data_IF_021998397845
#
_entry.id   IF_021998397845
#
_cell.length_a   1.000
_cell.length_b   1.000
_cell.length_c   1.000
_cell.angle_alpha   90.00
_cell.angle_beta   90.00
_cell.angle_gamma   90.00
#
_symmetry.space_group_name_H-M   'P 1'
#
loop_
_entity.id
_entity.type
_entity.pdbx_description
1 polymer ?
#
# COMPACT_ATOMS: atom_id res chain seq x y z
N UNK A 1 -9.23 -80.77 -21.28
CA UNK A 1 -7.83 -80.90 -22.93
C UNK A 1 -7.96 -79.89 -23.32
N UNK A 2 -7.67 -78.81 -23.43
CA UNK A 2 -7.16 -77.58 -23.21
C UNK A 2 -6.84 -76.56 -24.82
N UNK A 3 -7.26 -74.90 -24.25
CA UNK A 3 -6.17 -74.05 -24.63
C UNK A 3 -6.98 -73.58 -26.78
N UNK A 4 -6.60 -72.19 -27.17
CA UNK A 4 -5.62 -71.15 -26.57
C UNK A 4 -6.24 -69.63 -26.33
N UNK A 5 -6.10 -68.81 -25.23
CA UNK A 5 -5.44 -67.46 -25.10
C UNK A 5 -6.05 -66.30 -26.04
N UNK A 6 -6.69 -65.42 -25.86
CA UNK A 6 -6.75 -63.90 -26.53
C UNK A 6 -5.77 -63.34 -25.64
N UNK A 7 -5.00 -62.71 -25.76
CA UNK A 7 -3.93 -61.63 -25.11
C UNK A 7 -4.31 -59.98 -24.96
N UNK A 8 -4.80 -59.82 -23.47
CA UNK A 8 -5.28 -58.59 -23.18
C UNK A 8 -4.01 -57.76 -23.05
N UNK A 9 -3.87 -56.47 -23.14
CA UNK A 9 -3.18 -55.52 -22.99
C UNK A 9 -3.51 -55.27 -21.67
N UNK A 10 -2.64 -55.53 -20.15
CA UNK A 10 -2.81 -54.95 -19.31
C UNK A 10 -1.77 -53.25 -19.23
N UNK A 11 -2.95 -51.79 -19.25
CA UNK A 11 -2.43 -50.69 -19.25
C UNK A 11 -2.12 -50.93 -17.49
N UNK A 12 -0.63 -50.41 -17.34
CA UNK A 12 -0.42 -50.47 -15.97
C UNK A 12 -0.84 -48.53 -15.70
N UNK A 13 -1.46 -48.59 -14.46
CA UNK A 13 -2.02 -47.10 -13.79
C UNK A 13 -0.78 -46.91 -12.66
N UNK A 14 0.04 -45.80 -12.89
CA UNK A 14 0.86 -45.02 -12.51
C UNK A 14 0.71 -43.48 -12.17
N UNK A 15 -0.46 -43.81 -10.86
CA UNK A 15 -0.99 -42.33 -10.54
C UNK A 15 -0.09 -41.70 -10.04
N UNK A 16 0.35 -40.31 -10.50
CA UNK A 16 1.87 -39.77 -9.51
C UNK A 16 0.77 -38.65 -9.21
N UNK A 17 0.15 -39.36 -7.99
CA UNK A 17 -0.34 -38.40 -7.01
C UNK A 17 0.80 -37.18 -6.39
N UNK A 18 0.64 -35.98 -6.90
CA UNK A 18 1.35 -34.70 -6.33
C UNK A 18 -0.13 -34.74 -5.30
N UNK A 19 -0.40 -35.13 -3.80
CA UNK A 19 -1.18 -34.36 -2.94
C UNK A 19 -0.66 -32.92 -2.79
N UNK A 20 -1.63 -32.15 -3.52
CA UNK A 20 -2.03 -31.11 -3.28
C UNK A 20 -3.31 -30.68 -2.15
N UNK A 21 -2.85 -30.75 -1.00
CA UNK A 21 -4.00 -31.21 0.09
C UNK A 21 -3.07 -30.55 1.09
N UNK A 22 -3.53 -29.19 1.61
CA UNK A 22 -3.11 -29.08 2.59
C UNK A 22 -1.90 -28.01 2.49
N UNK A 23 -2.37 -26.13 2.45
CA UNK A 23 -1.53 -25.50 3.50
C UNK A 23 -0.76 -25.57 4.80
N UNK A 24 0.45 -25.05 4.93
CA UNK A 24 1.56 -25.29 5.86
C UNK A 24 2.32 -26.56 5.91
N UNK A 25 3.56 -26.23 4.85
CA UNK A 25 4.97 -26.49 5.39
C UNK A 25 5.80 -26.80 4.00
N UNK A 26 7.00 -26.02 4.28
CA UNK A 26 7.81 -26.06 3.09
C UNK A 26 8.06 -27.28 2.57
N UNK A 27 8.28 -27.89 1.18
CA UNK A 27 8.87 -28.63 0.50
C UNK A 27 10.25 -28.88 0.53
N UNK A 28 10.79 -29.27 1.92
CA UNK A 28 12.22 -29.46 2.21
C UNK A 28 12.96 -30.82 1.57
N UNK A 29 13.03 -31.08 0.92
CA UNK A 29 13.89 -31.92 0.19
C UNK A 29 12.59 -33.13 -0.97
N UNK A 30 13.04 -32.14 -2.07
CA UNK A 30 13.01 -33.49 -3.58
C UNK A 30 14.11 -33.45 -3.78
N UNK A 31 15.34 -33.84 -3.01
CA UNK A 31 16.47 -34.74 -4.19
C UNK A 31 16.24 -36.47 -3.68
N UNK A 32 16.53 -36.84 -5.46
CA UNK A 32 16.03 -38.31 -5.25
C UNK A 32 14.74 -38.41 -5.52
N UNK A 33 14.13 -38.57 -6.91
CA UNK A 33 13.55 -39.65 -7.37
C UNK A 33 14.44 -40.90 -7.66
N UNK A 34 14.36 -41.69 -6.81
CA UNK A 34 14.94 -42.83 -6.84
C UNK A 34 13.62 -43.51 -7.19
N UNK A 35 14.10 -44.73 -8.55
CA UNK A 35 13.20 -45.74 -9.13
C UNK A 35 12.97 -46.73 -8.08
N UNK A 36 11.85 -47.06 -7.36
CA UNK A 36 11.89 -48.39 -6.98
C UNK A 36 10.87 -49.35 -7.44
N UNK A 37 11.04 -49.90 -8.52
CA UNK A 37 9.88 -50.59 -9.27
C UNK A 37 10.45 -52.04 -7.97
N UNK A 38 9.07 -52.59 -7.66
CA UNK A 38 9.06 -53.70 -6.64
C UNK A 38 8.42 -54.94 -7.78
N UNK A 39 9.04 -56.01 -7.68
CA UNK A 39 8.01 -57.20 -7.49
C UNK A 39 7.70 -57.76 -6.82
N UNK A 40 5.80 -58.71 -6.78
CA UNK A 40 5.51 -59.23 -5.79
C UNK A 40 5.95 -60.79 -5.74
N UNK A 41 6.12 -60.64 -4.22
CA UNK A 41 6.13 -62.28 -3.15
C UNK A 41 7.06 -63.69 -4.54
N UNK A 42 8.10 -64.35 -3.15
CA UNK A 42 7.52 -65.66 -2.77
C UNK A 42 9.06 -65.41 -1.38
N UNK A 43 8.24 -66.49 -0.60
CA UNK A 43 8.86 -67.44 0.18
C UNK A 43 9.93 -67.25 1.00
N UNK A 44 10.15 -67.91 2.25
CA UNK A 44 10.91 -67.85 3.77
C UNK A 44 12.13 -68.44 3.25
N UNK A 45 13.55 -67.57 3.77
CA UNK A 45 14.43 -67.83 4.27
C UNK A 45 15.63 -66.78 4.23
N UNK A 46 16.23 -66.52 5.93
CA UNK A 46 17.12 -65.70 6.09
C UNK A 46 17.63 -64.48 5.74
N UNK A 47 17.32 -63.70 6.56
CA UNK A 47 18.66 -63.41 8.03
C UNK A 47 19.76 -62.34 7.45
N UNK A 48 20.33 -61.08 8.84
CA UNK A 48 21.55 -60.15 8.31
C UNK A 48 21.24 -59.06 7.50
N UNK A 49 20.98 -58.05 7.79
CA UNK A 49 21.59 -56.76 9.46
C UNK A 49 21.44 -55.80 9.50
N UNK A 50 20.69 -55.46 10.65
CA UNK A 50 21.16 -54.45 11.95
C UNK A 50 21.94 -53.45 11.86
N UNK A 51 21.49 -52.18 12.24
CA UNK A 51 21.72 -50.90 13.34
C UNK A 51 22.30 -50.24 12.00
N UNK A 52 22.51 -48.36 12.37
CA UNK A 52 22.34 -48.04 13.77
C UNK A 52 21.79 -46.38 13.77
N UNK A 53 20.92 -46.15 14.87
CA UNK A 53 20.41 -44.98 15.69
C UNK A 53 21.11 -45.03 16.51
N UNK A 54 20.82 -43.81 17.33
CA UNK A 54 21.77 -43.17 18.46
C UNK A 54 23.48 -42.65 18.56
N UNK A 55 23.46 -41.09 18.60
CA UNK A 55 23.15 -40.40 20.14
C UNK A 55 23.18 -39.01 19.73
N UNK A 56 22.00 -38.29 20.86
CA UNK A 56 22.59 -37.18 21.38
C UNK A 56 22.77 -37.17 23.12
N UNK A 57 23.91 -36.19 23.34
CA UNK A 57 23.84 -35.04 24.21
C UNK A 57 24.68 -33.93 25.02
N UNK A 58 24.53 -33.13 24.58
CA UNK A 58 24.79 -32.30 25.52
C UNK A 58 26.56 -31.67 25.91
N UNK A 59 26.92 -30.14 25.36
CA UNK A 59 27.48 -29.78 26.31
C UNK A 59 26.99 -28.21 26.71
N UNK A 60 26.50 -27.90 27.87
CA UNK A 60 25.75 -26.91 28.39
C UNK A 60 27.65 -25.74 28.90
N UNK A 61 27.70 -24.80 28.06
CA UNK A 61 28.69 -24.04 28.85
C UNK A 61 28.35 -22.45 28.86
N UNK A 62 28.02 -22.03 29.55
CA UNK A 62 27.64 -20.48 29.48
C UNK A 62 28.80 -19.40 29.56
N UNK A 63 28.77 -18.35 28.95
CA UNK A 63 29.10 -16.91 28.82
C UNK A 63 28.09 -15.89 29.04
N UNK A 64 27.67 -15.14 29.93
CA UNK A 64 27.06 -13.99 30.20
C UNK A 64 27.99 -13.16 29.95
N UNK A 65 27.53 -12.02 28.97
CA UNK A 65 28.20 -11.01 28.85
C UNK A 65 26.96 -10.02 27.76
N UNK A 66 26.17 -9.15 28.69
CA UNK A 66 25.60 -8.33 27.73
C UNK A 66 26.00 -7.38 26.57
N UNK A 67 25.10 -7.62 25.66
CA UNK A 67 24.35 -6.19 25.45
C UNK A 67 23.03 -6.70 24.43
N UNK A 68 21.66 -6.22 25.24
CA UNK A 68 20.84 -5.81 24.67
C UNK A 68 21.22 -4.88 23.27
N UNK A 69 21.32 -5.32 22.34
CA UNK A 69 21.36 -5.15 21.21
C UNK A 69 19.94 -4.55 20.81
N UNK A 70 19.86 -3.05 20.78
CA UNK A 70 19.18 -1.80 20.39
C UNK A 70 18.72 -2.38 19.20
N UNK A 71 17.30 -2.03 18.70
CA UNK A 71 16.62 -1.92 17.46
C UNK A 71 17.20 -1.39 16.34
N UNK A 72 17.68 -2.93 15.23
CA UNK A 72 17.98 -2.68 14.09
C UNK A 72 17.30 -1.80 13.19
N UNK A 73 18.18 -0.97 12.54
CA UNK A 73 18.08 0.51 11.70
C UNK A 73 16.88 -0.16 11.05
N UNK A 74 15.86 0.74 10.45
CA UNK A 74 15.01 0.77 9.15
C UNK A 74 16.11 -0.04 7.50
N UNK A 75 15.95 -0.89 7.71
CA UNK A 75 16.60 -1.65 6.74
C UNK A 75 15.95 -0.99 5.41
N UNK A 76 14.85 -1.00 5.25
CA UNK A 76 13.83 -0.24 3.91
C UNK A 76 13.81 1.43 4.33
N UNK A 77 14.52 2.22 3.10
CA UNK A 77 14.06 3.58 2.59
C UNK A 77 13.16 3.26 1.66
N UNK A 78 11.93 3.86 1.77
CA UNK A 78 10.95 3.53 0.98
C UNK A 78 10.73 5.15 0.17
N UNK A 79 10.73 5.61 -1.05
CA UNK A 79 10.64 6.74 -1.96
C UNK A 79 9.27 7.25 -2.26
N UNK A 80 9.27 8.72 -2.22
CA UNK A 80 7.98 9.30 -2.43
C UNK A 80 7.27 8.60 -3.88
N UNK A 81 5.89 8.54 -3.30
CA UNK A 81 4.82 8.17 -4.59
C UNK A 81 5.29 8.77 -5.59
N UNK A 82 4.65 8.08 -6.55
CA UNK A 82 4.54 9.08 -8.12
C UNK A 82 2.95 8.67 -8.19
N UNK A 83 1.87 10.03 -8.15
CA UNK A 83 0.82 9.69 -8.40
C UNK A 83 0.32 9.40 -10.14
N UNK A 84 -0.54 8.12 -10.15
CA UNK A 84 -1.24 7.52 -11.12
C UNK A 84 -2.53 8.06 -11.35
N UNK A 85 -2.90 9.16 -12.18
CA UNK A 85 -4.59 9.42 -11.92
C UNK A 85 -4.52 10.41 -13.25
N UNK A 86 -5.85 10.44 -14.11
CA UNK A 86 -5.84 10.75 -15.30
C UNK A 86 -5.47 12.40 -15.43
N UNK A 87 -4.99 12.77 -16.31
CA UNK A 87 -4.60 14.08 -16.91
C UNK A 87 -5.80 14.99 -17.10
N UNK A 88 -6.21 15.79 -16.72
CA UNK A 88 -7.16 16.74 -16.71
C UNK A 88 -6.86 17.98 -17.61
N UNK A 89 -8.22 18.19 -18.00
CA UNK A 89 -8.90 19.45 -19.38
C UNK A 89 -8.03 20.71 -19.05
N UNK A 90 -7.51 21.32 -20.43
CA UNK A 90 -7.13 22.63 -20.18
C UNK A 90 -8.42 23.49 -19.71
N UNK A 91 -8.27 24.65 -19.25
CA UNK A 91 -9.05 25.67 -19.27
C UNK A 91 -9.35 26.09 -17.80
N UNK A 92 -8.85 27.55 -17.22
CA UNK A 92 -9.27 28.67 -16.63
C UNK A 92 -7.98 29.45 -16.27
N UNK A 93 -8.53 30.87 -16.34
CA UNK A 93 -7.71 32.21 -16.53
C UNK A 93 -7.05 32.70 -15.47
N UNK A 94 -5.70 33.51 -15.86
CA UNK A 94 -4.64 34.00 -15.21
C UNK A 94 -4.27 33.93 -13.46
N UNK A 95 -4.30 33.09 -12.50
CA UNK A 95 -3.84 33.24 -11.22
C UNK A 95 -2.35 32.01 -10.90
N UNK A 96 -1.41 32.53 -10.66
CA UNK A 96 -0.50 32.18 -10.15
C UNK A 96 0.29 31.00 -10.96
N UNK A 97 1.39 31.29 -11.22
CA UNK A 97 1.89 30.44 -12.00
C UNK A 97 1.77 29.23 -13.06
N UNK A 98 1.06 29.02 -13.96
CA UNK A 98 0.40 28.21 -14.61
C UNK A 98 1.13 26.55 -14.81
N UNK A 99 2.17 26.80 -13.78
CA UNK A 99 2.65 25.33 -13.59
C UNK A 99 2.14 24.25 -12.51
N UNK A 100 1.53 25.50 -11.86
CA UNK A 100 0.83 24.48 -10.61
C UNK A 100 -0.84 24.27 -10.54
N UNK A 101 -1.13 22.79 -10.15
CA UNK A 101 -2.06 22.49 -10.87
C UNK A 101 -2.82 21.58 -9.54
N UNK A 102 -3.98 21.26 -9.60
CA UNK A 102 -4.61 20.19 -8.19
C UNK A 102 -3.79 19.25 -8.23
N UNK A 103 -3.07 18.70 -6.86
CA UNK A 103 -2.51 17.73 -6.67
C UNK A 103 -0.90 17.91 -6.68
N UNK A 104 -0.36 19.19 -7.17
CA UNK A 104 1.13 19.44 -6.54
C UNK A 104 0.77 20.32 -5.68
N UNK A 105 -0.24 20.43 -5.13
CA UNK A 105 0.25 21.21 -3.17
C UNK A 105 0.38 20.38 -2.45
N UNK A 106 1.13 19.52 -1.72
CA UNK A 106 1.27 19.50 -0.72
C UNK A 106 1.14 20.21 0.53
N UNK A 107 0.31 19.86 2.01
CA UNK A 107 0.70 20.17 2.97
C UNK A 107 1.77 20.99 3.72
N UNK A 108 1.94 21.95 3.96
CA UNK A 108 3.26 22.20 4.49
C UNK A 108 3.37 21.68 6.22
N UNK A 109 4.35 21.74 6.49
CA UNK A 109 4.13 22.12 8.34
C UNK A 109 3.22 22.53 9.19
N UNK A 110 3.69 23.77 8.55
CA UNK A 110 2.81 25.02 9.50
C UNK A 110 1.37 24.71 9.62
N UNK A 111 1.19 24.39 7.62
CA UNK A 111 -0.57 23.82 7.58
C UNK A 111 -1.12 23.15 8.14
N UNK A 112 -0.13 21.83 8.48
CA UNK A 112 -0.61 20.89 9.42
C UNK A 112 -0.59 20.95 10.81
N UNK A 113 -0.21 21.64 11.05
CA UNK A 113 0.21 22.23 12.72
C UNK A 113 -1.17 23.29 13.12
N UNK A 114 -1.65 24.00 12.06
CA UNK A 114 -2.95 24.68 11.88
C UNK A 114 -3.81 23.70 12.05
N UNK A 115 -3.81 23.01 10.75
CA UNK A 115 -5.08 22.04 11.09
C UNK A 115 -5.22 21.52 12.04
N UNK A 116 -4.16 20.43 12.59
CA UNK A 116 -4.69 19.74 13.76
C UNK A 116 -5.19 20.59 15.15
N UNK A 117 -4.63 21.72 15.12
CA UNK A 117 -5.08 22.91 16.19
C UNK A 117 -6.29 23.33 16.18
N UNK A 118 -7.30 23.32 14.76
CA UNK A 118 -8.79 23.59 14.58
C UNK A 118 -8.82 22.20 14.85
N UNK A 119 -8.77 21.06 14.91
CA UNK A 119 -8.76 19.71 15.00
C UNK A 119 -9.14 19.80 16.59
N UNK A 120 -8.05 20.09 17.36
CA UNK A 120 -8.23 20.05 18.97
C UNK A 120 -9.08 20.95 19.31
N UNK A 121 -9.32 22.17 18.69
CA UNK A 121 -10.34 22.81 19.39
C UNK A 121 -11.63 22.43 18.83
N UNK A 122 -12.25 21.68 17.98
CA UNK A 122 -13.00 21.21 17.51
C UNK A 122 -13.24 20.23 18.67
N UNK A 123 -12.60 19.23 19.35
CA UNK A 123 -12.48 18.37 20.17
C UNK A 123 -12.36 19.09 21.70
N UNK A 124 -11.94 19.59 21.93
CA UNK A 124 -11.69 20.66 23.25
C UNK A 124 -11.59 21.99 23.31
N UNK A 125 -12.69 22.62 23.09
CA UNK A 125 -12.84 24.10 22.63
C UNK A 125 -12.88 24.68 24.16
N UNK A 126 -12.84 24.14 25.23
CA UNK A 126 -12.37 24.24 26.39
C UNK A 126 -10.84 25.01 26.79
N UNK A 127 -9.88 24.05 25.73
CA UNK A 127 -8.11 24.37 25.50
C UNK A 127 -8.28 25.92 25.10
N UNK A 128 -9.07 26.79 24.17
CA UNK A 128 -9.16 27.36 23.51
C UNK A 128 -10.17 29.06 24.41
N UNK A 129 -10.25 28.29 25.70
CA UNK A 129 -11.86 29.45 26.61
C UNK A 129 -12.62 29.64 26.10
N UNK A 130 -13.24 28.44 25.30
CA UNK A 130 -14.63 28.25 24.74
C UNK A 130 -15.26 26.93 25.59
N UNK A 131 -14.67 26.71 26.72
CA UNK A 131 -15.67 25.30 27.31
C UNK A 131 -17.14 25.04 27.48
N UNK A 132 -17.81 26.33 27.16
CA UNK A 132 -19.22 26.34 27.28
C UNK A 132 -19.59 25.52 26.03
N UNK A 133 -19.13 25.61 24.95
CA UNK A 133 -19.25 25.17 23.56
C UNK A 133 -19.29 23.61 23.78
N UNK A 134 -19.88 23.05 22.78
CA UNK A 134 -20.14 21.72 22.29
C UNK A 134 -18.91 21.17 21.40
N UNK A 135 -18.53 19.86 21.97
CA UNK A 135 -17.05 19.41 20.97
C UNK A 135 -18.26 19.11 19.64
N UNK A 136 -17.18 19.09 18.40
CA UNK A 136 -17.30 19.11 17.15
C UNK A 136 -16.81 18.14 16.43
N UNK A 137 -17.30 17.55 15.53
CA UNK A 137 -16.12 16.27 14.84
C UNK A 137 -15.23 16.44 14.48
N UNK A 138 -14.03 15.59 14.27
CA UNK A 138 -12.91 16.11 13.00
C UNK A 138 -13.48 16.76 11.72
N UNK A 139 -12.52 17.87 11.33
CA UNK A 139 -12.30 18.02 9.76
C UNK A 139 -11.32 16.93 9.10
N UNK A 140 -11.96 16.67 8.23
CA UNK A 140 -11.08 15.75 6.73
C UNK A 140 -10.12 16.78 5.89
N UNK A 141 -9.01 16.27 5.87
CA UNK A 141 -8.37 16.63 4.70
C UNK A 141 -8.94 16.59 3.56
N UNK A 142 -8.94 17.89 2.69
CA UNK A 142 -9.72 17.76 1.39
C UNK A 142 -8.60 18.56 0.50
N UNK A 143 -7.57 18.04 -0.67
CA UNK A 143 -6.73 17.90 -1.42
C UNK A 143 -7.05 20.06 -2.17
N UNK A 144 -8.28 19.26 -3.08
CA UNK A 144 -9.34 20.79 -3.60
C UNK A 144 -9.41 22.20 -2.52
N UNK A 145 -9.98 21.82 -1.47
CA UNK A 145 -9.47 23.04 -0.22
C UNK A 145 -8.55 23.72 -0.06
N UNK A 146 -7.04 22.61 -0.13
CA UNK A 146 -5.86 23.01 -0.38
C UNK A 146 -5.52 23.97 -1.01
N UNK A 147 -6.10 23.49 -2.42
CA UNK A 147 -5.57 24.27 -3.49
C UNK A 147 -6.12 25.48 -3.42
N UNK A 148 -7.11 25.52 -3.45
CA UNK A 148 -7.89 26.88 -3.20
C UNK A 148 -6.99 27.85 -2.03
N UNK A 149 -7.11 27.56 -0.66
CA UNK A 149 -6.93 27.86 0.41
C UNK A 149 -5.68 28.41 0.29
N UNK A 150 -4.77 27.59 -0.28
CA UNK A 150 -3.21 27.94 -0.88
C UNK A 150 -3.45 29.05 -2.21
N UNK A 151 -3.85 29.35 -3.02
CA UNK A 151 -3.96 30.05 -4.15
C UNK A 151 -4.56 31.36 -3.60
N UNK A 152 -5.42 31.64 -2.60
CA UNK A 152 -6.28 32.66 -1.96
C UNK A 152 -4.80 33.22 -1.01
N UNK A 153 -4.78 32.66 -0.23
CA UNK A 153 -3.49 33.18 0.44
C UNK A 153 -2.85 34.03 -0.25
N UNK A 154 -1.52 33.13 -1.16
CA UNK A 154 -0.76 33.46 -2.41
C UNK A 154 -1.10 34.80 -2.94
N UNK A 155 -2.23 34.91 -3.38
CA UNK A 155 -3.24 36.24 -4.07
C UNK A 155 -3.12 37.23 -3.34
N UNK A 156 -3.72 37.23 -2.27
CA UNK A 156 -3.67 37.83 -1.06
C UNK A 156 -2.36 38.71 -0.60
N UNK A 157 -1.50 37.87 -0.19
CA UNK A 157 0.36 37.86 -0.16
C UNK A 157 0.78 38.59 -1.52
N UNK A 158 0.71 38.23 -2.79
CA UNK A 158 1.00 38.86 -4.28
C UNK A 158 0.40 40.18 -4.24
N UNK A 159 -0.33 40.28 -3.87
CA UNK A 159 -1.56 41.80 -4.19
C UNK A 159 -1.74 42.57 -3.48
N UNK A 160 -1.38 42.45 -2.33
CA UNK A 160 -1.19 43.37 -1.18
C UNK A 160 -2.48 43.71 -0.72
N UNK A 161 -3.24 42.42 -0.41
CA UNK A 161 -4.59 43.18 0.14
C UNK A 161 -5.48 41.82 1.23
N UNK A 162 -6.67 42.06 1.53
CA UNK A 162 -7.17 41.71 2.37
C UNK A 162 -8.79 41.56 2.19
N UNK A 163 -8.91 40.71 1.64
CA UNK A 163 -10.61 40.45 1.58
C UNK A 163 -10.75 39.18 0.70
N UNK A 164 -12.39 38.25 1.21
CA UNK A 164 -12.25 37.56 1.08
C UNK A 164 -12.99 37.15 -0.80
N UNK A 165 -13.04 38.21 -1.46
CA UNK A 165 -13.15 38.10 -2.81
C UNK A 165 -11.80 37.96 -3.23
N UNK A 166 -11.48 37.72 -4.45
CA UNK A 166 -10.10 37.96 -5.27
C UNK A 166 -10.26 38.87 -6.08
N UNK A 167 -8.95 39.68 -6.19
CA UNK A 167 -8.68 40.94 -6.75
C UNK A 167 -7.45 40.43 -7.53
N UNK A 168 -7.26 41.36 -8.93
CA UNK A 168 -6.29 41.29 -9.37
C UNK A 168 -5.72 43.18 -9.42
N UNK A 169 -4.19 43.08 -8.92
CA UNK A 169 -3.77 44.85 -9.36
C UNK A 169 -3.57 45.11 -10.96
N UNK A 170 -4.56 45.83 -11.29
CA UNK A 170 -4.00 46.16 -12.77
C UNK A 170 -4.58 47.75 -12.78
N UNK A 171 -3.05 48.19 -13.28
CA UNK A 171 -2.26 49.24 -13.53
C UNK A 171 -2.15 50.30 -11.81
N UNK A 172 -2.19 49.24 -10.48
CA UNK A 172 -1.67 49.76 -9.81
C UNK A 172 -2.98 49.76 -8.80
N UNK A 173 -4.54 49.73 -9.46
CA UNK A 173 -5.75 49.31 -8.36
C UNK A 173 -6.02 47.76 -8.51
N UNK A 174 -6.44 47.74 -7.00
CA UNK A 174 -7.53 46.33 -7.30
C UNK A 174 -8.87 46.31 -8.01
N UNK A 175 -8.71 45.44 -8.71
CA UNK A 175 -10.09 44.96 -9.93
C UNK A 175 -10.47 43.68 -9.23
N UNK A 176 -12.01 43.60 -9.28
CA UNK A 176 -12.23 42.82 -8.65
C UNK A 176 -11.77 41.48 -10.01
N UNK A 177 -11.96 40.29 -9.32
CA UNK A 177 -11.71 39.20 -10.29
C UNK A 177 -13.15 38.08 -10.35
N UNK A 178 -13.33 37.82 -9.01
CA UNK A 178 -13.90 37.17 -8.92
C UNK A 178 -14.82 36.44 -7.21
N UNK A 179 -15.80 36.31 -6.80
CA UNK A 179 -16.03 35.66 -5.64
C UNK A 179 -15.61 34.49 -5.36
N UNK A 180 -15.05 34.89 -3.93
CA UNK A 180 -14.85 33.73 -2.73
C UNK A 180 -15.46 32.43 -3.54
N UNK A 181 -17.16 32.38 -2.91
CA UNK A 181 -17.78 31.38 -3.65
C UNK A 181 -17.44 30.24 -4.58
N UNK A 182 -16.66 31.45 -6.13
CA UNK A 182 -16.91 31.40 -7.27
C UNK A 182 -15.16 30.61 -7.03
N UNK A 183 -14.58 31.09 -6.65
CA UNK A 183 -13.02 30.61 -6.34
C UNK A 183 -13.34 29.43 -5.92
N UNK A 184 -13.70 29.18 -4.50
CA UNK A 184 -14.09 27.91 -4.41
C UNK A 184 -14.47 26.65 -4.95
N UNK A 185 -15.81 26.85 -4.97
CA UNK A 185 -16.40 26.05 -6.33
C UNK A 185 -15.97 25.56 -7.81
N UNK A 186 -14.27 26.54 -8.08
CA UNK A 186 -13.80 26.22 -9.52
C UNK A 186 -13.17 24.32 -9.66
N UNK A 187 -12.94 24.25 -7.67
CA UNK A 187 -12.14 23.13 -7.31
C UNK A 187 -12.78 22.11 -6.77
N UNK A 188 -14.28 22.81 -5.88
CA UNK A 188 -14.40 21.76 -5.07
C UNK A 188 -16.20 22.16 -5.47
N UNK A 189 -16.82 21.66 -6.70
CA UNK A 189 -18.03 21.75 -7.66
C UNK A 189 -19.45 20.81 -6.60
N UNK A 190 -19.37 20.65 -5.37
CA UNK A 190 -20.15 19.95 -4.58
C UNK A 190 -21.71 20.80 -3.81
N UNK A 191 -22.52 20.54 -4.63
CA UNK A 191 -23.53 20.93 -4.14
C UNK A 191 -23.66 20.52 -2.81
N UNK A 192 -22.71 21.54 -1.65
CA UNK A 192 -22.85 21.57 0.02
C UNK A 192 -22.70 22.82 0.57
N UNK A 193 -22.78 23.53 1.94
CA UNK A 193 -22.76 24.07 2.14
C UNK A 193 -20.73 24.26 1.98
N UNK A 194 -20.45 25.69 2.38
CA UNK A 194 -19.03 25.85 2.05
C UNK A 194 -18.60 27.49 3.08
N UNK A 195 -17.43 27.21 3.71
CA UNK A 195 -17.41 28.84 4.69
C UNK A 195 -16.13 29.07 4.31
N UNK A 196 -15.75 29.71 4.55
CA UNK A 196 -13.63 30.63 4.72
C UNK A 196 -13.67 31.77 5.81
N UNK A 197 -12.32 31.34 6.57
CA UNK A 197 -11.91 32.19 7.94
C UNK A 197 -10.36 32.63 6.48
N UNK A 198 -10.73 34.07 6.81
CA UNK A 198 -8.92 34.92 6.36
C UNK A 198 -8.66 35.15 7.43
N UNK A 199 -7.18 35.16 7.91
CA UNK A 199 -6.07 36.29 8.37
C UNK A 199 -5.28 36.83 8.27
N UNK A 200 -4.58 37.84 8.81
CA UNK A 200 -3.36 38.29 8.64
C UNK A 200 -2.52 38.57 9.60
N UNK A 201 -0.95 38.70 9.77
CA UNK A 201 -0.49 39.13 11.22
C UNK A 201 -1.16 39.01 12.65
N UNK A 202 -0.86 37.61 12.70
CA UNK A 202 -1.42 36.86 13.76
C UNK A 202 -0.40 36.27 14.22
N UNK A 203 0.43 36.95 15.15
CA UNK A 203 1.72 36.66 16.21
C UNK A 203 2.76 35.33 15.23
N UNK A 204 2.93 34.97 13.81
CA UNK A 204 3.49 34.40 12.70
C UNK A 204 3.11 32.87 13.35
N UNK A 205 2.37 32.77 14.48
CA UNK A 205 2.26 30.94 15.52
C UNK A 205 1.31 30.12 15.10
N UNK A 206 1.11 29.09 14.63
CA UNK A 206 -0.16 28.04 14.80
C UNK A 206 -1.05 28.50 15.28
N UNK A 207 -0.48 28.33 17.18
CA UNK A 207 -1.50 28.74 17.86
C UNK A 207 -2.21 30.01 17.79
N UNK A 208 -1.14 30.96 17.73
CA UNK A 208 -1.57 32.44 17.64
C UNK A 208 -2.87 32.79 16.55
N UNK A 209 -2.77 32.27 15.30
CA UNK A 209 -3.50 32.29 14.55
C UNK A 209 -5.15 31.42 14.43
N UNK A 210 -4.82 30.15 14.91
CA UNK A 210 -6.37 29.62 15.79
C UNK A 210 -7.01 30.08 16.72
N UNK A 211 -5.84 30.28 17.61
CA UNK A 211 -6.87 31.47 18.70
C UNK A 211 -7.41 32.48 18.69
N UNK A 212 -6.56 33.11 17.33
CA UNK A 212 -7.34 34.53 16.63
C UNK A 212 -8.71 34.68 16.20
N UNK A 213 -8.70 33.32 15.15
CA UNK A 213 -10.13 32.57 14.95
C UNK A 213 -11.29 32.60 16.06
N UNK A 214 -10.44 31.49 16.51
CA UNK A 214 -11.40 31.51 17.65
C UNK A 214 -11.64 32.10 18.70
N UNK A 215 -11.68 33.47 18.79
CA UNK A 215 -11.53 34.68 19.28
C UNK A 215 -12.62 35.94 18.35
N UNK A 216 -12.67 35.19 17.35
CA UNK A 216 -13.43 36.03 16.36
C UNK A 216 -14.89 35.10 16.29
N UNK A 217 -16.49 35.51 16.57
CA UNK A 217 -17.17 35.14 16.91
C UNK A 217 -17.60 34.42 15.36
N UNK A 218 -17.73 34.91 14.13
CA UNK A 218 -17.77 34.57 12.88
C UNK A 218 -16.85 33.62 12.37
N UNK A 219 -15.47 33.25 13.19
CA UNK A 219 -14.53 32.46 12.81
C UNK A 219 -14.73 31.26 13.28
N UNK A 220 -15.58 31.36 14.48
CA UNK A 220 -15.18 30.21 15.78
C UNK A 220 -16.69 29.96 15.37
N UNK A 221 -17.73 30.33 14.73
CA UNK A 221 -19.37 29.68 14.15
C UNK A 221 -18.62 28.63 13.18
N UNK A 222 -18.17 29.17 12.06
CA UNK A 222 -17.13 28.04 11.22
C UNK A 222 -16.36 27.09 11.63
N UNK A 223 -15.48 27.21 12.63
CA UNK A 223 -14.35 26.09 13.14
C UNK A 223 -15.65 25.46 13.49
N UNK A 224 -16.35 25.58 14.38
CA UNK A 224 -16.95 24.78 15.43
C UNK A 224 -18.02 24.46 14.98
N UNK A 225 -19.30 24.78 14.05
CA UNK A 225 -19.99 24.01 13.16
C UNK A 225 -20.87 23.12 13.46
N UNK A 226 -21.35 23.98 14.71
CA UNK A 226 -21.82 22.20 15.77
C UNK A 226 -23.15 21.05 14.83
N UNK A 227 -23.69 21.96 13.58
CA UNK A 227 -24.82 21.63 12.59
C UNK A 227 -24.17 20.43 12.10
N UNK A 228 -22.72 20.04 11.84
CA UNK A 228 -21.73 19.21 11.61
C UNK A 228 -22.11 18.75 9.70
N UNK A 229 -22.62 20.96 9.55
CA UNK A 229 -22.16 21.09 7.82
C UNK A 229 -20.87 20.73 7.28
N UNK A 230 -20.13 20.73 7.84
CA UNK A 230 -18.58 20.85 7.69
C UNK A 230 -17.85 19.94 8.01
N UNK A 231 -17.50 19.05 7.39
CA UNK A 231 -16.90 17.64 7.39
C UNK A 231 -15.25 17.52 7.12
N UNK A 232 -14.98 18.71 5.56
CA UNK A 232 -13.92 18.70 5.18
C UNK A 232 -13.45 20.03 5.28
N UNK A 233 -12.17 20.62 5.22
CA UNK A 233 -10.94 21.44 5.09
C UNK A 233 -10.28 21.59 5.05
N UNK A 234 -9.27 22.71 4.72
CA UNK A 234 -7.58 22.87 4.48
C UNK A 234 -7.24 24.23 4.40
N UNK A 235 -6.09 24.66 5.06
CA UNK A 235 -5.48 25.69 5.03
C UNK A 235 -4.02 26.00 4.39
N UNK A 236 -4.52 27.43 3.91
CA UNK A 236 -3.27 27.65 2.94
C UNK A 236 -2.61 29.17 3.63
N UNK A 237 -1.27 28.84 3.43
CA UNK A 237 -0.08 30.07 4.10
C UNK A 237 0.67 30.54 2.96
N UNK A 238 0.39 31.75 2.70
CA UNK A 238 1.31 32.68 2.16
C UNK A 238 2.31 34.08 2.81
N UNK A 239 3.33 34.06 2.51
CA UNK A 239 3.86 35.11 3.02
C UNK A 239 4.65 36.35 1.94
N UNK A 240 3.95 37.62 1.97
CA UNK A 240 4.37 38.44 0.98
C UNK A 240 4.08 39.87 1.86
N UNK A 241 4.97 40.96 1.25
CA UNK A 241 4.41 42.51 2.22
C UNK A 241 5.02 42.34 3.50
N UNK A 242 5.87 41.71 4.11
CA UNK A 242 6.12 41.53 5.33
C UNK A 242 4.47 41.14 6.14
N UNK A 243 3.95 40.47 5.74
CA UNK A 243 2.96 39.90 6.29
C UNK A 243 2.37 38.20 5.85
N UNK A 244 2.18 37.60 6.89
CA UNK A 244 1.22 36.54 6.28
C UNK A 244 -0.18 36.10 6.46
N UNK A 245 -0.85 35.64 5.06
CA UNK A 245 -2.00 35.17 5.24
C UNK A 245 -2.22 33.85 5.24
N UNK A 246 -3.49 33.94 5.80
CA UNK A 246 -4.02 32.28 5.84
C UNK A 246 -5.56 32.19 5.28
N UNK A 247 -5.69 31.34 5.44
CA UNK A 247 -6.94 30.43 4.48
C UNK A 247 -7.54 29.13 4.81
N UNK A 248 -8.38 29.67 5.85
CA UNK A 248 -9.25 28.05 6.16
C UNK A 248 -10.62 27.84 5.47
N UNK A 249 -10.29 27.25 4.52
CA UNK A 249 -12.03 26.99 3.54
C UNK A 249 -12.08 25.58 4.01
N UNK A 250 -13.77 25.47 4.35
CA UNK A 250 -14.61 24.73 4.60
C UNK A 250 -15.74 24.02 3.30
N UNK A 251 -15.95 22.21 3.60
CA UNK A 251 -16.65 22.32 2.71
C UNK A 251 -17.21 21.09 3.54
N UNK A 252 -18.69 20.34 3.01
CA UNK A 252 -18.92 19.22 3.83
C UNK A 252 -19.42 18.19 2.46
N UNK A 253 -19.03 17.18 3.10
CA UNK A 253 -19.63 16.02 2.02
C UNK A 253 -20.00 14.78 3.34
N UNK A 254 -19.78 13.54 2.77
CA UNK A 254 -20.53 12.40 3.44
C UNK A 254 -18.88 12.05 3.59
N UNK A 255 -18.62 11.29 4.75
CA UNK A 255 -17.14 11.00 5.11
C UNK A 255 -17.01 9.27 5.01
N UNK A 256 -16.36 8.63 4.02
CA UNK A 256 -16.37 7.32 3.19
C UNK A 256 -14.81 7.18 3.24
N UNK A 257 -14.02 6.34 4.21
CA UNK A 257 -12.67 6.43 3.71
C UNK A 257 -12.70 4.90 3.56
N UNK A 258 -11.83 3.78 2.46
CA UNK A 258 -11.87 3.20 1.49
C UNK A 258 -10.21 2.93 0.76
N UNK A 259 -9.30 2.41 1.97
CA UNK A 259 -7.82 2.37 1.54
C UNK A 259 -7.39 1.17 1.08
N UNK A 260 -7.01 0.51 0.35
CA UNK A 260 -6.79 -0.68 -0.09
C UNK A 260 -5.30 -0.38 -0.17
N UNK A 261 -4.02 -1.41 0.21
CA UNK A 261 -2.83 -1.87 -0.34
C UNK A 261 -3.16 -3.15 -1.12
N UNK A 262 -2.08 -2.68 -2.56
CA UNK A 262 -2.52 -3.67 -3.62
C UNK A 262 -0.90 -3.60 -4.05
N UNK A 263 -0.86 -4.77 -5.55
CA UNK A 263 0.21 -4.67 -5.98
C UNK A 263 1.60 -4.56 -5.45
N UNK A 264 1.57 -6.18 -4.40
CA UNK A 264 2.76 -5.88 -3.81
C UNK A 264 4.05 -6.80 -4.59
N UNK A 265 5.23 -6.44 -5.10
CA UNK A 265 6.27 -7.15 -5.98
C UNK A 265 7.71 -6.80 -5.88
N UNK A 266 8.30 -7.79 -5.79
CA UNK A 266 10.01 -7.61 -5.58
C UNK A 266 10.85 -8.20 -7.05
N UNK A 267 11.75 -6.97 -6.85
CA UNK A 267 12.47 -6.91 -8.36
C UNK A 267 13.76 -6.65 -7.90
N UNK A 268 14.95 -7.99 -8.11
CA UNK A 268 14.66 -9.32 -8.58
C UNK A 268 13.35 -9.89 -7.66
N UNK A 269 12.19 -10.70 -8.65
CA UNK A 269 11.47 -11.44 -8.14
C UNK A 269 12.27 -12.64 -7.34
N UNK A 270 13.55 -13.27 -7.09
CA UNK A 270 14.09 -14.39 -6.63
C UNK A 270 15.36 -13.71 -6.50
N UNK A 271 15.89 -13.04 -5.79
CA UNK A 271 16.94 -12.72 -5.26
C UNK A 271 18.05 -13.22 -4.87
N UNK A 272 19.33 -13.17 -5.33
CA UNK A 272 20.13 -14.44 -3.86
C UNK A 272 20.72 -14.10 -2.64
N UNK A 273 20.70 -14.65 -1.44
CA UNK A 273 20.79 -14.08 -0.52
C UNK A 273 21.82 -13.05 -0.36
N UNK A 274 21.84 -11.71 0.48
CA UNK A 274 22.32 -10.65 0.29
C UNK A 274 21.96 -9.98 -0.69
N UNK A 275 21.36 -9.89 -1.90
CA UNK A 275 21.15 -9.13 -2.94
C UNK A 275 19.94 -8.24 -2.32
N UNK A 276 20.34 -7.03 -3.10
CA UNK A 276 19.40 -5.84 -2.84
C UNK A 276 17.89 -6.31 -3.39
N UNK A 277 16.60 -5.88 -3.12
CA UNK A 277 15.23 -6.02 -3.39
C UNK A 277 14.56 -5.00 -4.12
N UNK A 278 14.15 -4.19 -4.79
CA UNK A 278 13.40 -3.43 -4.95
C UNK A 278 11.75 -3.58 -4.63
N UNK A 279 11.33 -3.81 -3.34
CA UNK A 279 9.94 -4.09 -2.86
C UNK A 279 9.16 -3.10 -3.51
N UNK A 280 7.90 -3.09 -4.41
CA UNK A 280 7.07 -2.27 -4.81
C UNK A 280 5.80 -2.86 -4.06
N UNK A 281 4.83 -1.25 -4.30
CA UNK A 281 3.25 -1.89 -3.52
C UNK A 281 2.52 -0.18 -4.02
N UNK A 282 1.30 -0.17 -4.08
CA UNK A 282 0.30 0.30 -4.39
C UNK A 282 -0.93 0.74 -3.46
N UNK A 283 -0.76 2.08 -3.30
CA UNK A 283 -1.96 2.01 -2.26
C UNK A 283 -2.99 3.19 -2.83
N UNK A 284 -4.48 2.64 -3.04
CA UNK A 284 -5.27 2.76 -3.75
C UNK A 284 -6.13 3.75 -2.39
N UNK A 285 -7.18 4.76 -2.83
CA UNK A 285 -8.14 5.13 -1.92
C UNK A 285 -9.10 5.17 -2.75
N UNK A 286 -9.99 4.06 -2.90
CA UNK A 286 -11.43 3.41 -3.29
C UNK A 286 -12.45 4.28 -3.06
N UNK A 287 -11.97 5.36 -1.93
CA UNK A 287 -13.31 5.94 -0.80
C UNK A 287 -13.49 7.56 -1.58
N UNK A 288 -14.73 8.11 -1.05
CA UNK A 288 -14.89 9.51 -1.42
C UNK A 288 -14.31 10.69 -1.06
N UNK A 289 -13.19 10.21 0.39
CA UNK A 289 -12.77 11.32 1.17
C UNK A 289 -11.27 11.21 0.85
N UNK A 290 -10.55 11.84 0.95
CA UNK A 290 -9.18 12.37 0.59
C UNK A 290 -8.54 12.07 2.04
N UNK A 291 -7.52 11.60 2.16
CA UNK A 291 -6.82 10.57 3.23
C UNK A 291 -5.58 11.34 3.14
N UNK A 292 -5.31 11.82 4.53
CA UNK A 292 -4.02 12.26 4.72
C UNK A 292 -3.81 12.74 6.80
N UNK A 293 -2.73 12.14 7.49
CA UNK A 293 -1.52 11.90 6.67
C UNK A 293 -1.93 10.09 6.68
N UNK A 294 -1.56 9.55 5.50
CA UNK A 294 -1.29 8.13 5.26
C UNK A 294 -0.47 7.68 5.91
N UNK A 295 -0.21 6.20 6.91
CA UNK A 295 0.89 5.80 7.48
C UNK A 295 1.07 4.36 7.17
N UNK A 296 1.95 3.76 6.41
CA UNK A 296 2.64 2.44 5.98
C UNK A 296 3.61 1.88 6.51
N UNK A 297 3.74 0.42 7.09
CA UNK A 297 4.88 -0.10 7.50
C UNK A 297 4.87 -1.34 6.79
N UNK A 298 6.75 -1.68 6.36
CA UNK A 298 6.68 -2.96 5.73
C UNK A 298 7.41 -3.97 7.17
N UNK A 299 6.75 -5.37 7.10
CA UNK A 299 6.79 -5.77 7.91
C UNK A 299 7.85 -7.35 7.55
N UNK A 300 8.73 -7.50 8.27
CA UNK A 300 9.30 -9.42 7.95
C UNK A 300 8.56 -9.78 9.19
N UNK A 301 7.53 -11.16 8.44
CA UNK A 301 6.39 -11.93 9.23
C UNK A 301 5.42 -10.78 9.71
N UNK A 302 4.31 -11.79 10.18
CA UNK A 302 2.58 -11.02 10.36
C UNK A 302 2.88 -10.09 11.06
N UNK A 303 2.57 -8.85 11.15
CA UNK A 303 3.01 -7.99 12.40
C UNK A 303 1.59 -8.42 13.65
N UNK A 304 0.57 -8.91 12.65
CA UNK A 304 -0.39 -8.68 14.22
C UNK A 304 -0.09 -10.66 14.83
N UNK A 305 1.05 -11.12 14.29
CA UNK A 305 2.05 -12.06 15.01
C UNK A 305 3.52 -11.92 15.61
N UNK A 306 3.59 -10.73 15.72
CA UNK A 306 4.69 -9.83 16.05
C UNK A 306 5.71 -9.85 15.31
N UNK A 307 5.36 -9.60 14.08
CA UNK A 307 6.20 -9.29 12.98
C UNK A 307 7.51 -8.58 12.94
N UNK A 308 8.60 -8.28 12.36
CA UNK A 308 9.55 -7.40 12.91
C UNK A 308 9.30 -6.34 11.75
N UNK A 309 9.36 -4.99 12.28
CA UNK A 309 9.26 -3.83 11.18
C UNK A 309 10.49 -3.47 10.32
N UNK A 310 10.66 -3.43 9.27
CA UNK A 310 11.54 -3.57 7.85
C UNK A 310 11.74 -2.15 8.03
N UNK A 311 11.19 -1.10 7.85
CA UNK A 311 10.72 0.75 7.90
C UNK A 311 10.15 1.20 9.17
N UNK A 312 10.92 2.22 9.29
CA UNK A 312 10.32 3.44 10.06
C UNK A 312 8.76 3.15 9.74
N UNK A 313 7.62 4.39 10.33
CA UNK A 313 6.36 4.72 10.12
C UNK A 313 6.69 5.70 8.98
N UNK A 314 6.16 5.01 7.47
CA UNK A 314 6.25 6.04 6.72
C UNK A 314 4.83 6.83 6.53
N UNK A 315 4.88 8.01 6.72
CA UNK A 315 3.65 9.24 6.27
C UNK A 315 3.85 9.66 5.38
N UNK A 316 2.71 9.60 4.25
CA UNK A 316 3.20 10.27 2.95
C UNK A 316 2.74 11.41 3.06
N UNK A 317 3.47 12.31 2.76
CA UNK A 317 3.73 14.07 2.46
C UNK A 317 2.50 14.35 1.72
N UNK A 318 2.16 13.67 1.14
CA UNK A 318 0.74 14.49 0.24
C UNK A 318 -0.32 13.82 0.36
N UNK A 319 -1.64 14.57 -0.12
CA UNK A 319 -2.96 14.32 0.45
C UNK A 319 -2.98 12.98 -0.27
N UNK A 320 -3.63 11.89 0.13
CA UNK A 320 -4.07 10.69 -0.97
C UNK A 320 -5.42 10.60 -1.34
N UNK A 321 -5.86 11.47 -2.69
CA UNK A 321 -7.31 11.44 -3.32
C UNK A 321 -7.85 10.84 -3.29
N UNK A 322 -9.49 10.85 -3.39
CA UNK A 322 -10.09 9.87 -3.57
C UNK A 322 -9.68 9.83 -5.32
N UNK A 323 -10.22 8.21 -5.30
CA UNK A 323 -10.26 7.51 -6.83
C UNK A 323 -8.67 7.56 -7.21
N UNK A 324 -8.11 8.18 -6.65
CA UNK A 324 -6.16 8.32 -7.03
C UNK A 324 -5.42 6.59 -6.75
N UNK A 325 -4.66 6.43 -7.25
CA UNK A 325 -3.61 5.46 -6.65
C UNK A 325 -2.22 5.93 -6.86
N UNK A 326 -1.15 5.67 -5.99
CA UNK A 326 0.19 5.52 -5.35
C UNK A 326 0.68 4.78 -5.35
N UNK A 327 2.00 4.85 -6.48
CA UNK A 327 3.21 3.59 -6.14
C UNK A 327 4.04 3.90 -5.47
N UNK A 328 4.27 3.01 -4.25
CA UNK A 328 5.75 3.26 -3.73
C UNK A 328 6.68 2.12 -3.96
N UNK A 329 7.70 2.44 -3.85
CA UNK A 329 8.83 1.59 -4.01
C UNK A 329 9.70 1.64 -2.74
N UNK A 330 10.84 0.63 -2.52
CA UNK A 330 11.70 1.09 -1.30
C UNK A 330 12.76 -0.63 -1.39
N UNK A 331 13.88 -0.09 -1.28
CA UNK A 331 14.87 -1.26 -1.61
C UNK A 331 15.33 -1.70 -0.44
N UNK A 332 15.26 -3.12 -0.41
CA UNK A 332 15.31 -4.20 0.63
C UNK A 332 16.92 -4.78 0.75
N UNK A 333 17.40 -4.72 1.98
CA UNK A 333 19.02 -6.01 1.28
C UNK A 333 18.44 -7.20 2.53
N UNK A 334 18.64 -8.07 1.80
CA UNK A 334 18.04 -9.68 2.30
C UNK A 334 19.37 -10.33 2.82
N UNK A 335 20.36 -9.58 3.39
CA UNK A 335 21.47 -10.10 4.35
C UNK A 335 21.03 -10.52 5.31
N UNK A 336 21.03 -12.39 5.54
CA UNK A 336 20.94 -13.01 6.87
C UNK A 336 19.20 -13.35 6.61
N UNK A 337 18.70 -13.08 6.18
CA UNK A 337 16.81 -13.57 5.80
C UNK A 337 16.68 -15.11 5.78
N UNK A 338 16.03 -15.38 5.58
CA UNK A 338 15.73 -17.21 5.24
C UNK A 338 15.20 -16.94 4.06
N UNK A 339 15.27 -18.25 3.41
CA UNK A 339 15.02 -18.51 1.93
C UNK A 339 13.65 -18.37 1.32
N UNK A 340 12.61 -17.98 2.90
CA UNK A 340 11.13 -18.48 2.20
C UNK A 340 10.64 -17.08 3.12
N UNK A 341 11.30 -15.96 3.37
CA UNK A 341 10.92 -15.06 3.81
C UNK A 341 9.24 -14.24 3.67
N UNK A 342 8.70 -14.52 4.82
CA UNK A 342 6.68 -12.90 4.08
C UNK A 342 7.33 -11.92 4.73
N UNK A 343 7.14 -11.38 3.62
CA UNK A 343 6.64 -9.23 3.64
C UNK A 343 5.44 -9.60 3.20
N UNK A 344 5.06 -8.47 4.49
CA UNK A 344 4.18 -7.75 4.70
C UNK A 344 4.01 -6.12 4.59
N UNK A 345 2.68 -5.66 3.92
CA UNK A 345 2.89 -4.24 3.95
C UNK A 345 1.26 -4.18 5.02
N UNK A 346 1.84 -2.98 5.34
CA UNK A 346 0.46 -2.76 6.71
C UNK A 346 0.55 -1.44 6.29
N UNK A 347 -1.15 -1.10 5.71
CA UNK A 347 -1.44 0.33 5.64
C UNK A 347 -2.13 0.90 6.78
N UNK A 348 -2.11 2.10 7.47
CA UNK A 348 -2.70 2.93 8.32
C UNK A 348 -2.68 1.60 9.74
N UNK A 349 -1.61 1.11 10.13
CA UNK A 349 -1.06 0.52 11.30
C UNK A 349 -1.96 1.12 12.65
N UNK A 350 -2.44 2.50 12.80
CA UNK A 350 -3.03 3.16 13.91
C UNK A 350 -4.21 3.11 13.47
N UNK A 351 -4.57 2.69 12.67
CA UNK A 351 -6.45 2.69 12.75
C UNK A 351 -6.81 4.21 13.05
N UNK A 352 -6.26 5.54 12.11
CA UNK A 352 -6.46 6.64 11.74
C UNK A 352 -8.01 6.87 11.16
N UNK A 353 -8.14 6.43 9.96
CA UNK A 353 -9.36 6.15 9.12
C UNK A 353 -10.39 4.97 9.08
N UNK A 354 -11.57 5.54 9.82
CA UNK A 354 -12.69 4.09 10.13
C UNK A 354 -13.17 3.66 8.55
N UNK A 355 -13.05 2.64 7.90
CA UNK A 355 -12.90 1.88 6.94
C UNK A 355 -13.88 0.91 6.89
N UNK A 356 -14.91 0.81 6.04
CA UNK A 356 -15.83 -0.19 5.81
C UNK A 356 -15.24 -1.77 5.93
N UNK A 357 -14.07 -1.79 5.31
CA UNK A 357 -13.50 -2.58 5.06
C UNK A 357 -12.19 -2.80 6.01
N UNK A 358 -11.14 -3.17 6.62
CA UNK A 358 -10.11 -3.09 7.09
C UNK A 358 -9.08 -4.33 6.38
N UNK A 359 -9.70 -5.27 5.80
CA UNK A 359 -8.70 -6.27 5.94
C UNK A 359 -7.89 -6.23 4.15
N UNK A 360 -8.49 -5.14 3.75
CA UNK A 360 -7.51 -4.70 2.57
C UNK A 360 -6.25 -3.76 2.84
N UNK A 361 -6.18 -3.43 4.08
CA UNK A 361 -4.99 -2.58 4.54
C UNK A 361 -3.38 -3.33 4.88
N UNK A 362 -3.83 -5.18 4.53
CA UNK A 362 -2.51 -5.21 4.90
C UNK A 362 -2.42 -6.76 3.99
N UNK A 363 -1.27 -5.94 2.94
CA UNK A 363 -1.22 -7.66 2.07
C UNK A 363 0.15 -8.74 2.43
N UNK A 364 0.77 -9.26 1.95
CA UNK A 364 1.77 -9.98 2.05
C UNK A 364 2.15 -11.02 0.77
N UNK A 365 3.77 -10.83 0.56
CA UNK A 365 3.81 -12.14 -0.54
C UNK A 365 5.49 -12.76 0.20
N UNK A 366 5.32 -13.84 -0.56
CA UNK A 366 6.70 -14.22 0.55
C UNK A 366 8.07 -13.95 -0.46
N UNK A 367 9.23 -13.67 -0.14
CA UNK A 367 10.46 -13.29 -0.93
C UNK A 367 11.21 -15.01 -1.15
N UNK A 368 11.81 -15.11 -2.04
CA UNK A 368 12.48 -16.58 -2.32
C UNK A 368 13.61 -16.18 -2.97
N UNK A 369 14.58 -16.17 -1.53
CA UNK A 369 15.76 -16.13 -1.91
C UNK A 369 16.75 -17.46 -2.35
N UNK A 370 17.81 -17.33 -3.12
CA UNK A 370 18.97 -18.62 -3.70
C UNK A 370 18.14 -19.46 -4.98
N UNK A 371 17.65 -18.22 -6.15
CA UNK A 371 18.07 -18.35 -7.66
C UNK A 371 16.81 -19.38 -8.17
N UNK A 372 15.16 -18.75 -8.08
CA UNK A 372 14.53 -19.54 -8.60
C UNK A 372 13.62 -20.36 -7.84
N UNK A 373 12.02 -20.35 -7.17
CA UNK A 373 11.54 -21.40 -7.42
C UNK A 373 12.42 -22.70 -7.98
N UNK A 374 12.67 -24.02 -7.70
CA UNK A 374 13.23 -25.45 -8.86
C UNK A 374 11.82 -25.05 -10.11
N UNK A 375 10.96 -24.90 -9.76
CA UNK A 375 9.34 -24.94 -10.22
C UNK A 375 8.97 -23.51 -11.18
N UNK A 376 9.56 -22.59 -10.32
CA UNK A 376 9.50 -21.36 -11.46
C UNK A 376 10.21 -20.99 -12.51
N UNK A 377 9.95 -21.55 -13.99
CA UNK A 377 10.37 -22.03 -14.85
C UNK A 377 10.54 -20.51 -16.02
N UNK A 378 9.93 -19.67 -15.34
CA UNK A 378 9.65 -18.29 -16.12
C UNK A 378 10.62 -17.24 -15.06
N UNK A 379 10.89 -17.07 -14.13
CA UNK A 379 11.17 -16.54 -12.86
C UNK A 379 10.78 -14.98 -12.93
N UNK A 380 9.40 -15.40 -12.95
CA UNK A 380 8.05 -14.44 -12.70
C UNK A 380 8.05 -14.70 -10.90
N UNK A 381 8.75 -15.07 -10.34
CA UNK A 381 8.45 -15.59 -8.81
C UNK A 381 7.11 -15.94 -8.40
N UNK A 382 6.53 -17.03 -9.31
CA UNK A 382 5.44 -17.34 -8.90
C UNK A 382 5.37 -19.06 -9.49
N UNK A 383 4.75 -20.01 -9.47
CA UNK A 383 4.57 -20.98 -9.69
C UNK A 383 3.06 -21.18 -10.18
N UNK A 384 2.72 -20.91 -11.51
CA UNK A 384 1.33 -20.97 -12.05
C UNK A 384 1.47 -21.98 -12.77
N UNK A 385 0.23 -22.16 -13.99
CA UNK A 385 -0.57 -22.54 -15.21
C UNK A 385 0.84 -22.06 -16.28
N UNK A 386 1.55 -21.33 -16.26
CA UNK A 386 2.57 -21.16 -17.22
C UNK A 386 4.04 -21.65 -16.82
N UNK A 387 4.18 -22.33 -15.87
CA UNK A 387 5.19 -23.07 -15.07
C UNK A 387 5.05 -24.55 -16.05
N UNK A 388 3.96 -24.78 -15.16
CA UNK A 388 3.38 -26.05 -15.64
C UNK A 388 3.27 -26.54 -16.63
N UNK A 389 2.98 -25.29 -17.47
CA UNK A 389 3.28 -25.81 -19.72
C UNK A 389 4.85 -25.59 -19.86
N UNK A 390 5.25 -24.70 -19.34
CA UNK A 390 6.86 -24.96 -19.60
C UNK A 390 7.59 -26.38 -19.06
N UNK A 391 7.73 -26.69 -17.90
CA UNK A 391 7.70 -27.96 -17.57
C UNK A 391 7.29 -28.85 -18.27
N UNK A 392 6.15 -29.47 -18.36
CA UNK A 392 5.67 -29.81 -19.34
C UNK A 392 6.11 -30.37 -20.80
N UNK A 393 6.66 -29.13 -21.68
CA UNK A 393 6.83 -28.71 -22.68
C UNK A 393 8.50 -29.20 -22.81
N UNK A 394 9.22 -28.69 -21.92
CA UNK A 394 10.62 -29.20 -21.59
C UNK A 394 10.86 -30.71 -21.20
N UNK A 395 9.87 -31.42 -20.87
CA UNK A 395 10.17 -32.98 -20.56
C UNK A 395 9.53 -33.82 -21.68
N UNK A 396 8.41 -33.57 -22.46
CA UNK A 396 8.33 -33.72 -23.34
C UNK A 396 9.30 -33.76 -24.76
N UNK A 397 10.42 -32.60 -24.44
CA UNK A 397 11.22 -32.62 -25.82
C UNK A 397 11.87 -33.78 -25.91
N UNK A 398 12.24 -33.74 -24.06
CA UNK A 398 13.24 -34.93 -24.45
C UNK A 398 13.19 -36.39 -23.64
N UNK A 399 11.68 -37.06 -23.21
CA UNK A 399 11.53 -37.84 -23.03
C UNK A 399 10.47 -38.17 -23.94
N UNK A 400 11.14 -40.37 -24.80
CA UNK A 400 10.32 -40.45 -25.76
C UNK A 400 9.00 -41.00 -25.02
N UNK A 401 8.39 -41.02 -23.81
CA UNK A 401 7.41 -41.81 -23.34
C UNK A 401 5.92 -40.59 -23.08
N UNK A 402 6.38 -39.53 -23.47
CA UNK A 402 5.17 -37.99 -23.64
C UNK A 402 4.79 -38.33 -25.17
N UNK A 403 4.82 -39.29 -25.81
CA UNK A 403 3.63 -39.53 -27.13
C UNK A 403 2.26 -40.01 -26.53
N UNK A 404 1.89 -39.28 -25.99
CA UNK A 404 0.03 -39.84 -25.31
C UNK A 404 -0.82 -40.10 -26.54
N UNK A 405 -0.67 -39.14 -27.24
CA UNK A 405 -1.67 -39.20 -28.63
C UNK A 405 -1.41 -40.51 -29.42
N UNK A 406 -0.16 -41.26 -29.59
CA UNK A 406 0.28 -42.27 -30.34
C UNK A 406 1.05 -41.60 -31.51
N UNK A 407 1.50 -40.70 -31.98
CA UNK A 407 1.41 -40.27 -33.64
C UNK A 407 3.06 -40.35 -33.97
N UNK A 408 3.99 -40.84 -32.92
CA UNK A 408 5.30 -41.47 -33.15
C UNK A 408 6.28 -39.92 -32.84
N UNK A 409 5.82 -39.00 -32.24
CA UNK A 409 6.97 -37.92 -32.06
C UNK A 409 6.02 -36.87 -31.29
N UNK A 410 6.88 -36.31 -30.36
CA UNK A 410 5.53 -35.02 -29.62
C UNK A 410 4.82 -34.23 -30.19
N UNK A 411 4.15 -33.65 -29.91
CA UNK A 411 3.19 -32.54 -30.74
C UNK A 411 2.51 -32.03 -29.94
N UNK A 412 1.60 -31.29 -30.26
CA UNK A 412 1.60 -29.81 -29.47
C UNK A 412 0.11 -30.76 -29.12
N UNK A 413 -1.09 -31.95 -29.70
CA UNK A 413 -1.88 -32.71 -29.28
C UNK A 413 -1.50 -33.22 -28.11
N UNK A 414 -0.13 -34.19 -28.09
CA UNK A 414 0.56 -34.34 -26.32
C UNK A 414 0.11 -33.69 -25.58
N UNK A 415 0.60 -32.30 -25.55
CA UNK A 415 0.53 -30.98 -24.85
C UNK A 415 -0.81 -31.09 -23.58
N UNK A 416 -2.03 -31.22 -24.84
CA UNK A 416 -3.48 -30.87 -24.06
C UNK A 416 -3.91 -31.93 -23.71
N UNK A 417 -3.41 -33.38 -23.92
CA UNK A 417 -3.74 -34.76 -23.05
C UNK A 417 -3.33 -34.51 -22.18
N UNK A 418 -2.44 -33.38 -21.27
CA UNK A 418 -1.57 -33.99 -20.13
C UNK A 418 -2.00 -33.01 -19.38
N UNK A 419 -2.65 -31.55 -20.16
CA UNK A 419 -3.14 -30.78 -18.87
C UNK A 419 -4.54 -31.11 -19.18
N UNK A 420 -5.31 -31.35 -20.04
CA UNK A 420 -6.65 -32.19 -19.95
C UNK A 420 -6.89 -33.45 -18.88
N UNK A 421 -6.07 -34.23 -18.35
CA UNK A 421 -6.63 -35.24 -17.50
C UNK A 421 -5.95 -34.83 -16.01
N UNK A 422 -6.16 -34.27 -16.06
CA UNK A 422 -5.38 -33.25 -14.36
C UNK A 422 -7.50 -33.56 -13.49
N UNK A 423 -7.71 -34.11 -12.32
CA UNK A 423 -9.10 -33.36 -12.12
C UNK A 423 -9.23 -31.52 -11.74
N UNK A 424 -10.35 -31.31 -12.52
CA UNK A 424 -10.47 -30.08 -12.29
C UNK A 424 -11.34 -30.53 -10.84
N UNK A 425 -10.69 -30.43 -9.51
CA UNK A 425 -11.61 -30.11 -8.91
C UNK A 425 -10.80 -28.94 -7.52
N UNK A 426 -11.74 -28.17 -6.86
CA UNK A 426 -11.51 -26.85 -6.70
C UNK A 426 -10.13 -26.49 -5.53
#
# INVERSE_FOLDING_TARGET
MPLAKTAQKKYYRTVLMVNMGDTERGCSNCRSASYLASPAREGPSARLFLALATLCTFALGAIAGGDSLKVAPSEVGLIPPVAQGPVSPEEAGKWLDRSVKLGDVSPSALEIEVFNLINQARANPGAFGYGYLTPAPPLHWNAALLYIAWVHSQDMATENYFNHDSYNLVGGQLVFDRSWVDRVRSQYPFNTNISENIAWNTSGSAQGIVQAWMDSQGHRENIMNISGIYTEGAIGVATGNGKTYWTHDFGGREISYNLEIANLAFNPPSPNPGDTVNVSFQINNLGQTDAFPVEVVVYRGNPHSGGTPLTNVYSMGQIVQSGVAYGLNGNLNTTGYPTDTEIYVWLDPNSRFAETNESDNLIHRVLFEGGGLLCDLNADGLVNGLDIFRFARGWCQNDPTCNLDGVGHVSAGDLLLFAGNWPTDH
#
